data_IF_050127042651
#
_entry.id   IF_050127042651
#
_cell.length_a   1.000
_cell.length_b   1.000
_cell.length_c   1.000
_cell.angle_alpha   90.00
_cell.angle_beta   90.00
_cell.angle_gamma   90.00
#
_symmetry.space_group_name_H-M   'P 1'
#
loop_
_entity.id
_entity.type
_entity.pdbx_description
1 polymer ?
#
# COMPACT_ATOMS: atom_id res chain seq x y z
N UNK A 1 -21.98 11.66 10.70
CA UNK A 1 -20.87 10.67 10.32
C UNK A 1 -21.14 9.56 9.51
N UNK A 2 -20.80 10.50 8.10
CA UNK A 2 -21.38 9.21 6.69
C UNK A 2 -20.49 7.70 7.08
N UNK A 3 -21.78 6.96 6.87
CA UNK A 3 -20.84 5.17 7.69
C UNK A 3 -20.37 5.26 6.49
N UNK A 4 -19.09 4.98 6.60
CA UNK A 4 -17.84 3.81 5.79
C UNK A 4 -18.28 2.42 5.85
N UNK A 5 -18.47 1.62 5.11
CA UNK A 5 -18.27 0.46 4.64
C UNK A 5 -17.23 -0.06 5.67
N UNK A 6 -17.22 -1.23 6.26
CA UNK A 6 -16.68 -1.39 7.28
C UNK A 6 -14.99 -2.40 6.33
N UNK A 7 -15.45 -2.78 5.04
CA UNK A 7 -14.76 -2.89 3.95
C UNK A 7 -13.69 -2.08 3.53
N UNK A 8 -13.81 -0.96 4.09
CA UNK A 8 -12.80 0.18 3.29
C UNK A 8 -12.52 0.50 4.78
N UNK A 9 -12.72 0.28 5.91
CA UNK A 9 -12.60 0.85 6.82
C UNK A 9 -10.92 -0.27 6.93
N UNK A 10 -11.32 -1.65 6.70
CA UNK A 10 -10.06 -2.73 6.56
C UNK A 10 -9.47 -2.88 5.83
N UNK A 11 -9.93 -2.11 4.91
CA UNK A 11 -8.70 -1.32 3.26
C UNK A 11 -7.46 -0.68 3.83
N UNK A 12 -7.72 0.41 4.31
CA UNK A 12 -7.40 1.25 5.00
C UNK A 12 -6.20 1.02 5.92
N UNK A 13 -7.02 0.31 7.38
CA UNK A 13 -6.07 -0.71 8.05
C UNK A 13 -5.07 -1.54 7.38
N UNK A 14 -5.18 -2.84 5.96
CA UNK A 14 -4.08 -3.16 5.35
C UNK A 14 -2.92 -2.34 4.83
N UNK A 15 -3.55 -1.17 4.22
CA UNK A 15 -2.77 0.14 3.84
C UNK A 15 -1.47 0.46 4.38
N UNK A 16 -2.11 0.69 5.92
CA UNK A 16 -1.75 1.36 7.14
C UNK A 16 -0.37 0.32 7.11
N UNK A 17 -1.12 -1.14 7.48
CA UNK A 17 -0.07 -2.07 7.64
C UNK A 17 1.17 -2.29 6.75
N UNK A 18 0.78 -1.99 5.36
CA UNK A 18 2.07 -1.70 4.26
C UNK A 18 2.95 -0.79 4.75
N UNK A 19 2.32 0.59 4.83
CA UNK A 19 3.26 1.70 5.38
C UNK A 19 3.87 1.53 5.98
N UNK A 20 3.68 0.62 7.18
CA UNK A 20 3.91 0.37 8.23
C UNK A 20 5.41 -0.93 8.22
N UNK A 21 5.23 -1.92 7.97
CA UNK A 21 6.26 -3.17 7.13
C UNK A 21 7.36 -2.14 6.12
N UNK A 22 6.82 -1.38 5.34
CA UNK A 22 7.93 -1.05 4.70
C UNK A 22 9.11 0.29 5.17
N UNK A 23 8.41 0.57 6.08
CA UNK A 23 8.98 1.87 6.86
C UNK A 23 9.92 0.78 8.22
N UNK A 24 9.42 -0.16 8.44
CA UNK A 24 10.05 -1.09 9.20
C UNK A 24 11.51 -1.80 8.48
N UNK A 25 11.24 -2.30 7.75
CA UNK A 25 12.17 -2.87 6.48
C UNK A 25 13.27 -1.66 6.13
N UNK A 26 12.91 -0.18 5.79
CA UNK A 26 13.98 0.33 5.48
C UNK A 26 14.59 0.87 6.44
N UNK A 27 14.50 0.66 8.07
CA UNK A 27 14.77 1.13 9.08
C UNK A 27 15.99 -0.19 8.83
N UNK A 28 15.50 -1.49 9.53
CA UNK A 28 16.13 -2.44 9.80
C UNK A 28 17.25 -2.77 8.69
N UNK A 29 16.90 -2.43 7.82
CA UNK A 29 18.33 -2.23 6.40
C UNK A 29 19.15 -1.17 7.10
N UNK A 30 18.81 0.20 7.05
CA UNK A 30 19.49 1.11 7.31
C UNK A 30 20.41 1.00 8.56
N UNK A 31 19.62 0.29 9.73
CA UNK A 31 20.42 0.28 11.21
C UNK A 31 21.52 -1.31 10.76
N UNK A 32 21.51 -1.47 9.40
CA UNK A 32 22.36 -2.92 9.36
C UNK A 32 21.65 -4.03 10.59
N UNK A 33 20.39 -4.43 10.50
CA UNK A 33 19.79 -5.08 11.51
C UNK A 33 19.50 -6.47 10.56
N UNK A 34 19.79 -6.60 9.33
CA UNK A 34 18.81 -7.46 8.64
C UNK A 34 19.88 -9.04 8.62
N UNK A 35 19.77 -10.10 9.05
CA UNK A 35 21.09 -10.68 9.21
C UNK A 35 21.26 -11.49 7.49
N UNK A 36 20.16 -11.80 6.67
CA UNK A 36 20.38 -12.09 6.05
C UNK A 36 20.33 -11.42 4.23
N UNK A 37 20.87 -10.02 4.72
CA UNK A 37 21.38 -9.45 3.29
C UNK A 37 22.72 -8.99 2.88
N UNK A 38 22.93 -9.14 1.55
CA UNK A 38 24.23 -9.24 1.54
C UNK A 38 24.97 -8.03 2.14
N UNK A 39 26.57 -8.28 2.21
CA UNK A 39 27.03 -7.17 3.03
C UNK A 39 28.09 -6.34 2.03
N UNK A 40 26.91 -5.69 0.87
CA UNK A 40 27.17 -4.93 0.10
C UNK A 40 26.57 -3.58 0.23
N UNK A 41 27.68 -2.66 0.89
CA UNK A 41 27.06 -1.27 1.32
C UNK A 41 25.78 -0.91 0.05
N UNK A 42 26.03 -0.53 -0.88
CA UNK A 42 25.78 0.19 -1.96
C UNK A 42 24.07 -0.43 -2.33
N UNK A 43 24.02 -1.84 -2.01
CA UNK A 43 22.71 -2.40 -1.79
C UNK A 43 21.86 -2.23 -1.06
N UNK A 44 22.50 -2.19 0.32
CA UNK A 44 21.73 -1.63 1.54
C UNK A 44 21.42 -0.64 1.34
N UNK A 45 21.82 0.24 1.39
CA UNK A 45 21.78 2.09 0.55
C UNK A 45 20.28 2.26 -0.19
N UNK A 46 20.70 1.26 -1.84
CA UNK A 46 19.54 1.18 -2.38
C UNK A 46 18.16 0.58 -1.94
N UNK A 47 18.40 -0.45 -1.09
CA UNK A 47 17.07 -1.37 -0.34
C UNK A 47 16.52 0.11 0.56
N UNK A 48 16.81 0.46 1.09
CA UNK A 48 16.69 1.59 2.27
C UNK A 48 16.19 2.62 1.85
N UNK A 49 16.60 3.48 0.73
CA UNK A 49 15.65 4.25 -0.12
C UNK A 49 14.47 3.82 -0.52
N UNK A 50 14.49 2.74 -1.73
CA UNK A 50 13.51 2.25 -2.07
C UNK A 50 12.51 1.61 -0.88
N UNK A 51 13.04 1.10 -0.07
CA UNK A 51 11.79 1.19 1.14
C UNK A 51 10.65 2.66 1.73
N UNK A 52 11.88 3.60 1.55
CA UNK A 52 11.52 4.50 2.45
C UNK A 52 10.51 5.21 1.41
N UNK A 53 11.09 4.99 -0.01
CA UNK A 53 9.85 5.64 -1.22
C UNK A 53 9.19 4.89 -1.72
N UNK A 54 8.66 3.71 -1.42
CA UNK A 54 7.31 3.03 -1.09
C UNK A 54 6.50 3.51 -0.01
N UNK A 55 7.22 3.32 1.35
CA UNK A 55 6.24 3.68 2.20
C UNK A 55 5.75 5.59 2.19
N UNK A 56 6.71 6.25 1.72
CA UNK A 56 6.14 7.35 1.42
C UNK A 56 4.94 7.64 0.32
N UNK A 57 5.10 6.72 -1.19
CA UNK A 57 3.95 7.07 -1.86
C UNK A 57 2.74 6.39 -1.20
N UNK A 58 2.83 5.31 -0.72
CA UNK A 58 2.04 4.48 -0.13
C UNK A 58 1.13 5.79 1.32
N UNK A 59 1.80 6.34 1.55
CA UNK A 59 1.05 7.50 2.60
C UNK A 59 0.77 8.57 2.17
N UNK A 60 1.28 9.29 0.86
CA UNK A 60 0.34 9.76 -0.06
C UNK A 60 -0.63 9.49 -0.54
N UNK A 61 -0.60 8.32 -1.28
CA UNK A 61 -1.87 7.53 -1.60
C UNK A 61 -3.24 7.17 -0.45
N UNK A 62 -2.66 7.02 1.03
CA UNK A 62 -3.41 6.60 1.55
C UNK A 62 -4.25 7.71 2.14
N UNK A 63 -3.86 9.13 2.27
CA UNK A 63 -4.30 10.10 1.87
C UNK A 63 -5.24 10.65 0.95
N UNK A 64 -5.07 10.34 0.49
CA UNK A 64 -5.43 10.74 -1.43
C UNK A 64 -6.52 9.82 -1.41
N UNK A 65 -6.85 8.63 -1.39
CA UNK A 65 -7.73 7.87 -1.12
C UNK A 65 -8.98 8.11 -0.06
N UNK A 66 -8.87 8.76 0.73
CA UNK A 66 -9.40 9.27 2.26
C UNK A 66 -11.03 9.60 1.15
N UNK A 67 -11.04 10.53 0.15
CA UNK A 67 -11.62 11.10 -0.26
C UNK A 67 -12.09 10.16 -2.10
N UNK A 68 -13.07 10.37 -2.95
CA UNK A 68 -13.22 9.57 -3.50
C UNK A 68 -12.24 10.78 -5.03
N UNK A 69 -11.29 9.33 -5.67
CA UNK A 69 -9.77 10.44 -6.35
C UNK A 69 -9.56 8.94 -7.21
N UNK A 70 -10.10 9.09 -8.25
CA UNK A 70 -10.12 8.05 -9.39
C UNK A 70 -8.44 7.39 -9.94
N UNK A 71 -7.75 8.41 -9.73
CA UNK A 71 -6.12 8.81 -9.72
C UNK A 71 -5.38 8.13 -8.97
N UNK A 72 -5.82 8.07 -7.74
CA UNK A 72 -5.63 7.52 -6.38
C UNK A 72 -5.90 5.88 -6.28
N UNK A 73 -7.08 5.77 -6.74
CA UNK A 73 -7.69 4.29 -6.64
C UNK A 73 -6.97 3.72 -7.49
N UNK A 74 -6.62 3.90 -9.60
CA UNK A 74 -5.76 3.37 -10.02
C UNK A 74 -4.36 2.90 -9.42
N UNK A 75 -3.62 3.90 -9.10
CA UNK A 75 -2.12 4.13 -8.61
C UNK A 75 -1.89 2.93 -7.32
N UNK A 76 -2.93 2.96 -6.63
CA UNK A 76 -2.93 2.40 -5.43
C UNK A 76 -3.07 0.69 -5.57
N UNK A 77 -3.97 0.54 -6.63
CA UNK A 77 -4.57 -0.53 -7.18
C UNK A 77 -2.49 -1.45 -8.09
N UNK A 78 -2.26 -0.19 -8.80
CA UNK A 78 -1.00 -0.33 -9.83
C UNK A 78 0.04 -1.13 -8.60
N UNK A 79 0.37 0.24 -7.59
CA UNK A 79 1.71 0.13 -6.32
C UNK A 79 1.41 -1.48 -6.20
N UNK A 80 0.53 -1.82 -5.19
CA UNK A 80 0.17 -2.91 -4.49
C UNK A 80 0.30 -4.13 -5.34
N UNK A 81 -0.32 -4.08 -6.55
CA UNK A 81 -0.06 -5.56 -7.60
C UNK A 81 1.05 -5.70 -8.07
N UNK A 82 1.86 -4.39 -8.59
CA UNK A 82 3.42 -4.27 -8.60
C UNK A 82 4.01 -5.24 -7.81
N UNK A 83 3.46 -4.41 -6.47
CA UNK A 83 4.57 -5.50 -5.02
C UNK A 83 4.30 -6.48 -5.11
N UNK A 84 3.09 -6.72 -5.25
CA UNK A 84 2.67 -7.91 -5.06
C UNK A 84 3.47 -9.26 -6.69
N UNK A 85 3.50 -8.66 -7.62
CA UNK A 85 4.13 -9.57 -8.32
C UNK A 85 5.53 -9.60 -8.11
N UNK A 86 6.15 -8.58 -7.54
CA UNK A 86 7.58 -8.84 -7.28
C UNK A 86 7.76 -9.48 -6.09
N UNK A 87 7.00 -9.58 -5.02
CA UNK A 87 6.94 -10.82 -4.41
C UNK A 87 7.14 -12.06 -4.23
N UNK A 88 6.21 -12.02 -5.34
CA UNK A 88 5.76 -13.23 -5.67
C UNK A 88 6.92 -14.02 -6.51
N UNK A 89 7.69 -13.36 -7.71
CA UNK A 89 8.88 -13.61 -7.99
C UNK A 89 10.45 -13.80 -6.75
N UNK A 90 10.03 -13.30 -5.96
CA UNK A 90 10.75 -13.25 -5.09
C UNK A 90 10.88 -14.54 -4.51
N UNK A 91 12.28 -14.84 -3.87
CA UNK A 91 12.44 -16.45 -3.20
C UNK A 91 11.10 -16.90 -2.34
N UNK A 92 10.02 -17.46 -2.67
CA UNK A 92 8.94 -17.86 -2.03
C UNK A 92 8.88 -18.03 -0.58
N UNK A 93 9.40 -17.96 0.77
CA UNK A 93 9.24 -18.16 1.99
C UNK A 93 8.30 -18.39 2.02
N UNK A 94 7.65 -18.93 3.44
CA UNK A 94 6.57 -18.83 4.27
C UNK A 94 6.03 -17.42 4.79
N UNK A 95 7.23 -16.73 4.93
CA UNK A 95 7.33 -15.31 5.10
C UNK A 95 6.50 -14.37 4.09
N UNK A 96 7.16 -14.91 2.75
CA UNK A 96 6.69 -14.31 1.71
C UNK A 96 5.51 -14.42 1.24
N UNK A 97 4.81 -15.46 1.39
CA UNK A 97 3.61 -15.71 1.53
C UNK A 97 2.73 -14.75 2.54
N UNK A 98 2.68 -14.72 3.54
CA UNK A 98 2.31 -13.74 4.24
C UNK A 98 2.49 -12.25 3.83
N UNK A 99 3.74 -11.94 3.81
CA UNK A 99 3.41 -10.16 2.91
C UNK A 99 2.36 -10.45 1.49
N UNK A 100 2.73 -11.64 0.85
CA UNK A 100 1.81 -11.51 -0.17
C UNK A 100 0.53 -11.14 0.12
N UNK A 101 -0.09 -11.93 0.85
CA UNK A 101 -1.37 -12.01 1.44
C UNK A 101 -1.86 -10.55 2.05
N UNK A 102 -0.95 -10.32 2.89
CA UNK A 102 -1.04 -8.72 3.20
C UNK A 102 -0.87 -7.57 2.06
N UNK A 103 -0.62 -7.76 1.13
CA UNK A 103 -0.54 -7.23 -0.21
C UNK A 103 -1.56 -7.20 -1.42
N UNK A 104 -2.26 -8.36 -1.25
CA UNK A 104 -3.20 -9.17 -1.98
C UNK A 104 -4.40 -8.81 -1.55
N UNK A 105 -4.97 -8.72 -0.11
CA UNK A 105 -6.23 -8.38 0.59
C UNK A 105 -6.98 -7.34 0.31
N UNK A 106 -5.64 -5.69 0.30
CA UNK A 106 -6.44 -4.30 0.24
C UNK A 106 -6.77 -4.38 -1.27
N UNK A 107 -6.19 -5.21 -2.63
CA UNK A 107 -6.31 -4.86 -3.76
C UNK A 107 -7.41 -5.66 -3.95
N UNK A 108 -7.89 -7.15 -3.14
CA UNK A 108 -9.49 -7.29 -3.33
C UNK A 108 -10.56 -6.72 -2.94
N UNK A 109 -10.47 -5.88 -2.13
CA UNK A 109 -11.39 -4.72 -1.08
C UNK A 109 -11.57 -3.31 -2.12
N UNK A 110 -10.14 -3.25 -2.30
CA UNK A 110 -10.41 -2.12 -3.12
C UNK A 110 -11.24 -2.02 -4.76
N UNK A 111 -10.98 -3.51 -4.97
CA UNK A 111 -11.75 -3.91 -6.36
C UNK A 111 -13.49 -4.14 -6.15
N UNK A 112 -13.55 -4.91 -4.60
CA UNK A 112 -14.90 -4.67 -4.37
C UNK A 112 -15.74 -3.65 -3.90
N UNK A 113 -14.64 -2.59 -3.07
CA UNK A 113 -15.09 -1.24 -2.86
C UNK A 113 -15.49 0.09 -4.03
N UNK A 114 -15.03 -0.86 -5.28
CA UNK A 114 -14.54 0.38 -6.45
C UNK A 114 -15.63 1.51 -6.34
N UNK A 115 -16.65 1.45 -5.99
CA UNK A 115 -17.99 2.31 -6.35
C UNK A 115 -17.85 3.33 -5.09
N UNK A 116 -16.96 3.16 -3.69
CA UNK A 116 -17.09 4.49 -3.09
C UNK A 116 -15.93 4.94 -3.25
N UNK A 117 -14.81 4.55 -4.16
CA UNK A 117 -13.49 5.27 -4.76
C UNK A 117 -13.67 6.47 -6.13
N UNK A 118 -14.75 5.35 -6.74
CA UNK A 118 -14.75 6.54 -8.09
C UNK A 118 -15.80 7.57 -8.22
N UNK A 119 -17.02 7.29 -7.59
CA UNK A 119 -18.26 7.88 -7.50
C UNK A 119 -17.81 9.08 -6.65
N UNK A 120 -18.10 10.47 -6.86
CA UNK A 120 -18.32 11.73 -6.07
C UNK A 120 -19.46 11.61 -5.22
N UNK A 121 -18.86 11.66 -4.27
CA UNK A 121 -20.79 11.39 -3.29
C UNK A 121 -21.97 12.36 -4.08
N UNK A 122 -22.94 12.27 -3.95
CA UNK A 122 -23.93 12.79 -4.97
C UNK A 122 -24.30 14.35 -4.34
N UNK A 123 -23.65 14.51 -3.30
CA UNK A 123 -24.09 15.91 -2.07
C UNK A 123 -22.93 16.98 -3.37
N UNK A 124 -22.00 16.84 -4.02
CA UNK A 124 -21.47 18.14 -4.86
C UNK A 124 -22.44 18.06 -5.97
N UNK A 125 -23.55 17.67 -6.20
CA UNK A 125 -24.48 18.26 -7.71
C UNK A 125 -25.41 18.96 -7.17
N UNK A 126 -25.84 18.89 -6.02
CA UNK A 126 -26.58 20.13 -5.59
C UNK A 126 -26.51 21.45 -5.39
N UNK A 127 -24.70 21.65 -5.55
CA UNK A 127 -24.26 22.75 -5.36
C UNK A 127 -23.95 23.51 -6.47
N UNK A 128 -24.04 22.59 -7.82
CA UNK A 128 -24.08 23.48 -8.79
C UNK A 128 -25.30 23.91 -9.38
N UNK A 129 -26.65 24.03 -9.13
CA UNK A 129 -28.16 24.53 -9.75
C UNK A 129 -28.44 25.61 -9.10
#
# INVERSE_FOLDING_TARGET
MTNRPVSVTVTFAFILLNILVWLAFGIIVAINAHPNLPDIPIMKVIMTILSFAVAGIMVGLFILLRKPNQVAYFLTLAVLGVISLLTFFDDVGWIDLLFLAINIVPVILLIKDRTWYLEPSKSNQLKSV
#
